data_IF_280956273622
#
_entry.id   IF_280956273622
#
_cell.length_a   1.000
_cell.length_b   1.000
_cell.length_c   1.000
_cell.angle_alpha   90.00
_cell.angle_beta   90.00
_cell.angle_gamma   90.00
#
_symmetry.space_group_name_H-M   'P 1'
#
loop_
_entity.id
_entity.type
_entity.pdbx_description
1 polymer ?
#
# COMPACT_ATOMS: atom_id res chain seq x y z
N UNK A 1 10.43 -2.89 2.54
CA UNK A 1 11.47 -2.50 1.21
C UNK A 1 12.76 -1.60 2.55
N UNK A 2 13.63 -0.90 1.85
CA UNK A 2 15.05 -0.53 2.24
C UNK A 2 14.58 0.97 1.86
N UNK A 3 14.66 1.87 3.09
CA UNK A 3 14.47 3.43 2.47
C UNK A 3 15.70 4.10 2.53
N UNK A 4 15.82 5.38 2.05
CA UNK A 4 16.85 6.08 1.79
C UNK A 4 17.80 6.10 3.28
N UNK A 5 16.62 6.23 4.09
CA UNK A 5 17.61 6.93 4.88
C UNK A 5 18.20 5.60 6.45
N UNK A 6 17.68 4.24 5.74
CA UNK A 6 18.09 2.94 6.22
C UNK A 6 19.30 2.19 5.82
N UNK A 7 19.64 2.79 3.86
CA UNK A 7 20.71 2.69 3.35
C UNK A 7 22.24 3.31 3.84
N UNK A 8 21.39 4.75 4.28
CA UNK A 8 22.46 5.40 4.37
C UNK A 8 23.11 5.48 6.15
N UNK A 9 22.46 4.89 6.73
CA UNK A 9 22.84 4.38 8.08
C UNK A 9 23.91 3.00 7.74
N UNK A 10 23.01 1.88 6.72
CA UNK A 10 24.00 1.01 6.28
C UNK A 10 25.38 0.99 5.73
N UNK A 11 25.31 2.27 4.92
CA UNK A 11 26.80 2.84 4.46
C UNK A 11 27.68 3.39 5.42
N UNK A 12 27.47 4.43 6.40
CA UNK A 12 27.33 4.93 7.63
C UNK A 12 28.23 3.87 8.69
N UNK A 13 27.79 2.21 8.88
CA UNK A 13 28.17 1.26 9.27
C UNK A 13 28.85 0.73 8.32
N UNK A 14 29.04 0.46 7.49
CA UNK A 14 29.85 -0.61 6.59
C UNK A 14 31.29 0.20 6.91
N UNK A 15 31.36 1.84 6.34
CA UNK A 15 32.29 2.58 6.17
C UNK A 15 33.16 2.76 7.49
N UNK A 16 32.79 2.50 8.53
CA UNK A 16 33.42 2.27 9.66
C UNK A 16 34.31 0.49 10.46
N UNK A 17 33.30 -0.74 9.21
CA UNK A 17 33.84 -1.85 9.49
C UNK A 17 33.48 -2.62 10.22
N UNK A 18 31.95 -2.13 10.77
CA UNK A 18 30.80 -2.22 11.74
C UNK A 18 29.98 -3.52 11.40
N UNK A 19 30.14 -4.48 12.20
CA UNK A 19 29.31 -5.50 12.13
C UNK A 19 27.93 -4.93 13.23
N UNK A 20 26.26 -4.94 12.93
CA UNK A 20 24.96 -4.59 13.20
C UNK A 20 25.34 -4.75 15.10
N UNK A 21 25.81 -6.25 14.83
CA UNK A 21 26.27 -6.51 16.76
C UNK A 21 27.07 -5.88 17.41
N UNK A 22 28.28 -5.31 17.06
CA UNK A 22 29.10 -4.26 16.88
C UNK A 22 28.70 -2.96 17.64
N UNK A 23 28.01 -2.22 16.22
CA UNK A 23 27.06 -1.14 16.74
C UNK A 23 25.89 -1.57 17.93
N UNK A 24 25.87 -2.45 18.20
CA UNK A 24 24.73 -2.71 19.47
C UNK A 24 25.41 -2.38 20.35
N UNK A 25 26.99 -3.68 20.86
CA UNK A 25 27.22 -2.95 21.63
C UNK A 25 28.30 -1.99 21.95
N UNK A 26 28.59 -1.12 21.01
CA UNK A 26 28.66 -0.05 21.23
C UNK A 26 27.85 1.36 21.13
N UNK A 27 26.82 0.76 21.68
CA UNK A 27 25.66 1.76 21.93
C UNK A 27 25.04 1.28 23.62
N UNK A 28 25.87 0.53 24.23
CA UNK A 28 25.67 0.22 25.91
C UNK A 28 24.18 -0.53 25.52
N UNK A 29 24.11 -1.42 25.00
CA UNK A 29 22.70 -2.33 24.72
C UNK A 29 22.69 -3.86 25.34
N UNK A 30 22.02 -3.29 26.55
CA UNK A 30 21.79 -4.82 27.38
C UNK A 30 21.51 -6.09 27.07
N UNK A 31 21.24 -6.07 25.46
CA UNK A 31 20.76 -7.36 24.76
C UNK A 31 21.38 -6.83 23.50
N UNK A 32 23.28 -6.98 22.98
CA UNK A 32 23.61 -7.12 22.05
C UNK A 32 22.85 -7.97 21.27
N UNK A 33 22.61 -8.95 21.33
CA UNK A 33 22.21 -10.10 19.92
C UNK A 33 20.38 -9.59 19.00
N UNK A 34 19.53 -8.95 20.52
CA UNK A 34 18.43 -8.46 19.86
C UNK A 34 18.42 -7.16 19.62
N UNK A 35 19.38 -6.23 20.16
CA UNK A 35 19.61 -4.56 19.02
C UNK A 35 19.68 -4.96 18.22
N UNK A 36 21.25 -5.34 17.80
CA UNK A 36 21.83 -6.21 16.46
C UNK A 36 21.09 -6.15 15.32
N UNK A 37 20.07 -7.53 15.74
CA UNK A 37 19.20 -8.03 14.85
C UNK A 37 18.13 -6.78 14.59
N UNK A 38 17.79 -6.11 15.33
CA UNK A 38 17.00 -4.57 14.91
C UNK A 38 17.55 -3.63 14.28
N UNK A 39 18.89 -3.60 14.39
CA UNK A 39 19.53 -2.47 13.56
C UNK A 39 19.53 -3.35 11.80
N UNK A 40 19.83 -4.55 11.92
CA UNK A 40 19.83 -5.42 10.71
C UNK A 40 18.31 -5.78 9.85
N UNK A 41 17.15 -5.60 10.79
CA UNK A 41 15.79 -5.14 10.00
C UNK A 41 15.28 -3.94 9.54
N UNK A 42 16.24 -2.98 10.54
CA UNK A 42 15.67 -1.43 10.19
C UNK A 42 16.53 -1.12 8.63
N UNK A 43 17.72 -1.61 8.46
CA UNK A 43 18.72 -1.59 7.38
C UNK A 43 17.90 -2.24 6.21
N UNK A 44 17.11 -3.30 6.36
CA UNK A 44 16.64 -4.10 5.31
C UNK A 44 15.14 -3.75 5.03
N UNK A 45 14.35 -3.01 5.68
CA UNK A 45 13.07 -2.77 6.35
C UNK A 45 12.64 -1.41 5.78
N UNK A 46 13.41 -0.63 6.79
CA UNK A 46 12.95 0.67 7.28
C UNK A 46 12.49 1.19 8.41
N UNK A 47 12.18 0.00 9.34
CA UNK A 47 11.49 0.41 10.15
C UNK A 47 12.48 -0.02 11.91
N UNK A 48 12.33 0.68 12.51
CA UNK A 48 13.17 0.49 13.80
C UNK A 48 12.35 1.79 14.76
N UNK A 49 12.57 1.31 16.63
CA UNK A 49 11.67 2.17 17.26
C UNK A 49 12.38 3.63 17.59
N UNK A 50 11.46 4.60 18.00
CA UNK A 50 12.33 5.97 18.23
C UNK A 50 13.51 6.08 18.71
N UNK A 51 13.58 4.99 19.88
CA UNK A 51 14.59 5.06 20.95
C UNK A 51 15.80 4.37 19.95
N UNK A 52 15.62 2.97 19.53
CA UNK A 52 16.92 2.75 18.60
C UNK A 52 17.35 3.84 17.62
N UNK A 53 16.27 4.53 17.05
CA UNK A 53 16.88 5.17 16.40
C UNK A 53 17.63 6.41 16.53
N UNK A 54 16.99 7.18 17.70
CA UNK A 54 17.96 8.32 18.55
C UNK A 54 19.35 7.80 18.91
N UNK A 55 19.49 6.52 19.27
CA UNK A 55 20.63 5.79 19.24
C UNK A 55 21.81 6.13 18.66
N UNK A 56 21.09 5.63 17.55
CA UNK A 56 22.11 5.08 16.26
C UNK A 56 22.48 6.40 15.27
N UNK A 57 21.30 7.74 15.47
CA UNK A 57 21.29 9.24 14.93
C UNK A 57 22.74 9.95 15.70
N UNK A 58 22.15 9.48 16.88
CA UNK A 58 23.90 10.08 17.98
C UNK A 58 25.11 9.09 17.61
N UNK A 59 25.26 7.92 17.61
CA UNK A 59 26.50 7.29 17.14
C UNK A 59 26.83 7.54 16.40
N UNK A 60 25.94 7.70 15.04
CA UNK A 60 26.53 8.16 13.52
C UNK A 60 27.20 9.39 13.15
N UNK A 61 26.45 10.40 14.20
CA UNK A 61 26.81 11.73 14.51
C UNK A 61 25.86 12.44 12.91
N UNK A 62 24.74 12.18 12.54
CA UNK A 62 24.08 12.14 11.75
C UNK A 62 23.07 13.48 11.93
N UNK A 63 23.13 14.92 11.05
CA UNK A 63 22.61 15.68 11.58
C UNK A 63 21.21 15.74 11.34
N UNK A 64 20.17 16.47 11.64
CA UNK A 64 18.69 16.54 11.56
C UNK A 64 18.57 16.55 10.07
N UNK A 65 18.97 18.11 9.57
CA UNK A 65 18.86 17.98 7.86
C UNK A 65 19.03 16.96 6.98
N UNK A 66 19.95 15.94 7.32
CA UNK A 66 20.30 14.75 6.50
C UNK A 66 19.10 13.98 6.75
N UNK A 67 18.18 13.75 7.79
CA UNK A 67 17.04 12.83 7.96
C UNK A 67 16.23 13.53 7.42
N UNK A 68 15.88 14.76 7.65
CA UNK A 68 14.38 15.30 6.63
C UNK A 68 14.40 15.09 4.96
N UNK A 69 15.81 15.24 5.25
CA UNK A 69 16.45 15.53 2.99
C UNK A 69 15.77 14.08 2.45
N UNK A 70 16.68 12.81 3.14
CA UNK A 70 16.39 11.61 2.66
C UNK A 70 15.22 10.89 2.87
N UNK A 71 13.84 11.07 4.21
CA UNK A 71 12.89 11.16 4.57
C UNK A 71 12.10 12.01 3.36
N UNK A 72 11.85 13.42 3.22
CA UNK A 72 11.25 14.09 2.17
C UNK A 72 11.51 13.16 0.47
N UNK A 73 13.15 12.66 0.27
CA UNK A 73 13.04 11.97 -1.22
C UNK A 73 12.23 10.62 -0.57
N UNK A 74 12.09 10.17 0.23
CA UNK A 74 11.51 8.69 0.28
C UNK A 74 9.53 8.64 0.04
N UNK A 75 9.33 9.96 1.17
CA UNK A 75 8.17 10.75 0.47
C UNK A 75 7.77 10.72 -1.04
N UNK A 76 8.76 11.61 -1.47
CA UNK A 76 8.52 11.88 -3.24
C UNK A 76 8.76 10.59 -4.11
N UNK A 77 9.29 10.02 -3.84
CA UNK A 77 9.56 8.77 -4.57
C UNK A 77 8.12 7.79 -4.56
N UNK A 78 8.07 7.54 -3.15
CA UNK A 78 6.38 6.97 -3.03
C UNK A 78 5.39 7.64 -3.80
N UNK A 79 4.92 8.91 -3.56
CA UNK A 79 4.26 10.10 -4.10
C UNK A 79 4.29 9.67 -5.54
N UNK A 80 5.25 10.06 -6.36
CA UNK A 80 5.73 9.62 -7.87
C UNK A 80 4.97 7.95 -8.55
N UNK A 81 5.98 6.97 -7.59
CA UNK A 81 5.11 5.47 -7.76
C UNK A 81 3.44 5.78 -7.68
N UNK A 82 2.86 5.92 -6.25
CA UNK A 82 1.65 6.32 -6.13
C UNK A 82 0.85 6.88 -7.79
N UNK A 83 1.54 8.23 -7.97
CA UNK A 83 0.73 8.69 -8.89
C UNK A 83 1.20 8.34 -10.32
N UNK A 84 2.49 7.78 -10.50
CA UNK A 84 2.30 6.94 -12.23
C UNK A 84 0.73 5.42 -11.57
N UNK A 85 1.04 4.41 -10.81
CA UNK A 85 0.00 3.71 -9.94
C UNK A 85 -0.90 3.99 -10.86
N UNK A 86 -1.59 5.11 -10.32
CA UNK A 86 -3.35 5.68 -10.33
C UNK A 86 -3.71 5.77 -11.39
N UNK A 87 -2.57 6.60 -12.17
CA UNK A 87 -2.99 6.89 -13.81
C UNK A 87 -2.33 5.40 -14.53
N UNK A 88 -2.12 4.54 -14.26
CA UNK A 88 -2.06 3.64 -15.10
C UNK A 88 -3.34 2.97 -15.65
N UNK A 89 -3.82 2.77 -16.87
CA UNK A 89 -5.34 2.03 -17.33
C UNK A 89 -5.43 1.16 -16.96
N UNK A 90 -6.80 1.05 -16.25
CA UNK A 90 -7.25 -0.29 -16.19
C UNK A 90 -8.61 -0.52 -17.03
N UNK A 91 -9.10 -2.21 -17.18
CA UNK A 91 -10.12 -2.18 -17.69
C UNK A 91 -11.53 -2.20 -16.61
N UNK A 92 -12.47 -1.30 -16.97
CA UNK A 92 -13.33 -1.15 -15.69
C UNK A 92 -13.97 -2.45 -15.57
N UNK A 93 -14.45 -2.26 -14.25
CA UNK A 93 -15.30 -3.63 -13.65
C UNK A 93 -16.12 -3.20 -12.53
N UNK A 94 -17.11 -3.79 -12.27
CA UNK A 94 -18.12 -3.81 -11.15
C UNK A 94 -17.61 -5.20 -9.90
N UNK A 95 -17.13 -4.31 -9.05
CA UNK A 95 -17.15 -5.70 -8.11
C UNK A 95 -18.59 -5.79 -7.21
N UNK A 96 -18.89 -7.20 -6.67
CA UNK A 96 -20.18 -7.25 -6.16
C UNK A 96 -20.06 -7.61 -4.81
N UNK A 97 -20.45 -7.22 -3.72
CA UNK A 97 -20.17 -7.91 -2.80
C UNK A 97 -21.69 -8.83 -2.37
N UNK A 98 -20.98 -9.69 -2.63
CA UNK A 98 -21.85 -11.25 -2.52
C UNK A 98 -22.32 -11.49 -0.76
N UNK A 99 -21.37 -11.48 -0.07
CA UNK A 99 -21.71 -11.43 1.60
C UNK A 99 -20.53 -10.72 2.23
N UNK A 100 -20.60 -10.41 3.43
CA UNK A 100 -19.50 -10.02 4.15
C UNK A 100 -18.42 -10.37 3.74
N UNK A 101 -17.27 -9.41 3.37
CA UNK A 101 -15.82 -9.89 3.26
C UNK A 101 -15.95 -10.72 1.93
N UNK A 102 -16.65 -11.37 1.41
CA UNK A 102 -16.66 -11.54 -0.02
C UNK A 102 -17.27 -10.93 -1.32
N UNK A 103 -15.80 -10.96 -1.93
CA UNK A 103 -16.44 -9.79 -3.17
C UNK A 103 -15.95 -11.04 -4.34
N UNK A 104 -16.97 -10.65 -5.61
CA UNK A 104 -16.63 -11.01 -7.11
C UNK A 104 -16.57 -9.77 -7.82
N UNK A 105 -16.30 -10.01 -9.33
CA UNK A 105 -15.58 -9.19 -10.42
C UNK A 105 -16.63 -9.07 -11.31
N UNK A 106 -16.86 -8.20 -11.82
CA UNK A 106 -17.84 -8.29 -13.25
C UNK A 106 -17.39 -7.42 -14.14
N UNK A 107 -16.98 -8.02 -15.28
CA UNK A 107 -16.21 -6.70 -16.77
C UNK A 107 -17.66 -5.75 -16.76
N UNK A 108 -17.11 -4.22 -17.29
CA UNK A 108 -18.36 -3.71 -17.95
C UNK A 108 -17.79 -4.07 -19.33
N UNK A 109 -19.15 -3.87 -20.03
CA UNK A 109 -19.32 -4.28 -21.40
C UNK A 109 -18.56 -3.23 -22.48
N UNK A 110 -17.95 -3.49 -23.12
CA UNK A 110 -16.73 -3.08 -23.95
C UNK A 110 -17.67 -1.94 -24.83
N UNK A 111 -18.86 -2.13 -24.82
CA UNK A 111 -19.80 -0.79 -25.65
C UNK A 111 -20.22 -0.09 -24.88
N UNK A 112 -19.38 0.03 -23.48
CA UNK A 112 -19.57 0.77 -22.57
C UNK A 112 -18.23 1.82 -22.13
N UNK A 113 -18.23 2.95 -22.83
CA UNK A 113 -17.58 3.87 -23.20
C UNK A 113 -17.42 5.22 -22.27
N UNK A 114 -18.55 5.62 -22.17
CA UNK A 114 -18.44 6.48 -21.17
C UNK A 114 -18.77 6.42 -19.39
N UNK A 115 -18.53 7.25 -18.69
CA UNK A 115 -18.36 6.70 -17.08
C UNK A 115 -19.96 7.18 -16.61
N UNK A 116 -20.88 8.02 -17.39
CA UNK A 116 -22.35 7.97 -17.05
C UNK A 116 -22.81 6.76 -17.53
N UNK A 117 -22.84 6.34 -18.50
CA UNK A 117 -23.08 4.91 -19.06
C UNK A 117 -22.79 4.15 -18.00
N UNK A 118 -21.63 4.02 -17.68
CA UNK A 118 -21.04 2.70 -16.58
C UNK A 118 -21.95 2.67 -15.04
N UNK A 119 -22.19 3.86 -14.66
CA UNK A 119 -22.39 4.29 -13.82
C UNK A 119 -23.72 3.92 -14.06
N UNK A 120 -24.85 4.04 -15.17
CA UNK A 120 -26.09 3.83 -15.49
C UNK A 120 -26.16 1.94 -15.41
N UNK A 121 -25.06 1.60 -16.10
CA UNK A 121 -24.95 0.34 -16.02
C UNK A 121 -25.01 -0.76 -14.71
N UNK A 122 -24.45 0.01 -13.73
CA UNK A 122 -23.85 -0.24 -12.51
C UNK A 122 -25.14 -0.39 -11.23
N UNK A 123 -25.58 0.88 -11.99
CA UNK A 123 -26.90 1.20 -11.24
C UNK A 123 -27.94 0.05 -11.05
N UNK A 124 -28.31 -0.20 -12.63
CA UNK A 124 -29.09 -1.41 -13.03
C UNK A 124 -28.99 -2.33 -12.45
N UNK A 125 -27.68 -3.43 -12.43
CA UNK A 125 -26.97 -4.54 -11.94
C UNK A 125 -27.12 -4.27 -10.31
N UNK A 126 -26.88 -3.13 -9.93
CA UNK A 126 -27.24 -3.48 -8.32
C UNK A 126 -28.38 -3.64 -7.81
N UNK A 127 -29.41 -3.48 -8.76
CA UNK A 127 -30.94 -3.24 -8.68
C UNK A 127 -31.24 -4.96 -8.62
N UNK A 128 -31.06 -4.94 -10.06
CA UNK A 128 -31.43 -6.48 -10.61
C UNK A 128 -31.09 -7.57 -9.27
N UNK A 129 -29.91 -7.70 -8.84
CA UNK A 129 -28.95 -8.67 -8.27
C UNK A 129 -29.38 -8.03 -6.78
N UNK A 130 -30.61 -7.18 -6.15
CA UNK A 130 -30.31 -6.83 -4.77
C UNK A 130 -29.17 -6.45 -4.16
N UNK A 131 -27.80 -6.42 -4.86
CA UNK A 131 -26.63 -6.33 -4.09
C UNK A 131 -25.61 -5.04 -4.22
N UNK A 132 -24.59 -4.74 -2.53
CA UNK A 132 -24.13 -3.79 -2.92
C UNK A 132 -23.22 -3.97 -4.26
N UNK A 133 -22.73 -2.77 -4.72
CA UNK A 133 -21.63 -2.72 -5.82
C UNK A 133 -20.88 -1.78 -5.69
N UNK A 134 -19.64 -1.77 -6.03
CA UNK A 134 -18.68 -1.15 -6.52
C UNK A 134 -18.09 -0.70 -8.27
N UNK A 135 -18.47 -0.16 -8.96
CA UNK A 135 -17.84 0.49 -9.66
C UNK A 135 -16.16 0.94 -9.54
N UNK A 136 -15.62 0.22 -10.26
CA UNK A 136 -14.28 0.63 -10.47
C UNK A 136 -13.81 1.06 -11.94
N UNK A 137 -13.75 2.19 -11.95
CA UNK A 137 -13.84 2.94 -13.24
C UNK A 137 -12.55 3.08 -13.80
N UNK A 138 -11.21 3.76 -13.09
CA UNK A 138 -10.14 3.57 -13.20
C UNK A 138 -9.59 3.15 -11.32
N UNK A 139 -8.01 3.00 -11.49
CA UNK A 139 -7.53 3.16 -9.88
C UNK A 139 -7.78 3.83 -9.04
N UNK A 140 -7.66 5.33 -9.83
CA UNK A 140 -7.99 6.63 -9.10
C UNK A 140 -10.00 6.74 -8.67
N UNK A 141 -10.50 6.42 -9.41
CA UNK A 141 -11.70 6.72 -9.39
C UNK A 141 -13.01 5.62 -9.39
N UNK A 142 -13.73 5.25 -8.21
CA UNK A 142 -14.75 4.00 -7.72
C UNK A 142 -16.02 4.66 -7.50
N UNK A 143 -17.00 4.10 -7.55
CA UNK A 143 -18.43 4.63 -6.94
C UNK A 143 -19.49 3.60 -6.50
N UNK A 144 -19.54 3.60 -5.19
CA UNK A 144 -20.29 2.71 -4.53
C UNK A 144 -22.02 3.09 -4.97
N UNK A 145 -22.66 1.69 -4.98
CA UNK A 145 -23.98 1.49 -5.08
C UNK A 145 -24.68 0.52 -4.24
N UNK A 146 -25.95 1.15 -3.99
CA UNK A 146 -27.12 0.84 -2.92
C UNK A 146 -27.40 -0.42 -3.36
N UNK A 147 -28.30 -1.63 -2.44
CA UNK A 147 -29.08 -2.27 -3.14
C UNK A 147 -30.18 -2.22 -4.17
N UNK A 148 -30.58 -0.83 -3.96
CA UNK A 148 -31.82 -0.14 -4.53
C UNK A 148 -31.19 0.42 -5.99
N UNK A 149 -29.79 0.57 -6.33
CA UNK A 149 -29.02 1.16 -7.22
C UNK A 149 -28.85 2.50 -6.91
N UNK A 150 -29.09 3.26 -6.05
CA UNK A 150 -28.41 4.67 -5.64
C UNK A 150 -27.31 4.41 -5.17
N UNK A 151 -26.24 6.04 -5.48
CA UNK A 151 -24.70 6.22 -5.29
C UNK A 151 -24.86 6.67 -4.30
N UNK A 152 -24.10 6.02 -3.31
CA UNK A 152 -23.89 5.57 -2.12
C UNK A 152 -22.67 6.69 -2.10
N UNK A 153 -21.32 6.86 -2.69
CA UNK A 153 -20.51 7.54 -2.35
C UNK A 153 -19.63 7.30 -3.77
N UNK A 154 -18.82 8.20 -4.15
CA UNK A 154 -18.05 8.64 -5.04
C UNK A 154 -16.32 8.43 -4.51
N UNK A 155 -15.62 7.68 -4.33
CA UNK A 155 -14.13 7.65 -3.79
C UNK A 155 -13.22 7.83 -4.85
N UNK A 156 -12.69 8.98 -4.19
CA UNK A 156 -11.25 8.94 -4.93
C UNK A 156 -9.89 8.43 -3.95
N UNK A 157 -8.70 7.91 -5.30
CA UNK A 157 -7.35 7.04 -4.65
C UNK A 157 -6.64 8.43 -3.54
N UNK A 158 -6.53 7.32 -2.45
CA UNK A 158 -5.17 7.37 -1.60
C UNK A 158 -4.40 7.44 -1.73
N UNK A 159 -3.03 7.71 -1.16
CA UNK A 159 -1.71 7.06 -1.53
C UNK A 159 -1.44 5.97 -0.37
N UNK A 160 -1.23 4.92 -0.67
CA UNK A 160 -1.14 3.68 0.54
C UNK A 160 -2.21 3.00 0.49
N UNK A 161 -3.07 3.08 -0.05
CA UNK A 161 -4.53 2.08 -0.31
C UNK A 161 -5.21 2.13 -1.64
N UNK A 162 -5.64 0.91 -1.84
CA UNK A 162 -5.99 0.55 -2.80
C UNK A 162 -7.84 1.29 -2.95
N UNK A 163 -8.30 1.58 -4.19
CA UNK A 163 -9.76 2.62 -4.27
C UNK A 163 -10.63 1.06 -5.38
N UNK A 164 -10.62 0.37 -4.48
CA UNK A 164 -11.65 -0.82 -4.95
C UNK A 164 -11.91 -1.76 -3.43
N UNK A 165 -12.82 -2.71 -3.40
CA UNK A 165 -13.15 -3.31 -2.03
C UNK A 165 -11.93 -4.55 -2.40
N UNK A 166 -12.10 -5.07 -1.35
CA UNK A 166 -10.46 -6.92 -1.34
C UNK A 166 -10.88 -7.53 -0.74
N UNK A 167 -10.12 -8.40 -0.61
CA UNK A 167 -10.25 -9.47 0.23
C UNK A 167 -9.00 -9.57 0.95
N UNK A 168 -8.82 -9.91 2.27
CA UNK A 168 -7.29 -10.20 2.95
C UNK A 168 -7.48 -11.46 3.81
N UNK A 169 -6.43 -12.70 3.42
CA UNK A 169 -6.94 -13.38 4.13
C UNK A 169 -4.76 -13.92 4.05
N UNK A 170 -4.25 -13.57 5.67
CA UNK A 170 -3.15 -13.69 5.91
C UNK A 170 -2.47 -12.47 5.36
N UNK A 171 -1.15 -13.05 4.61
CA UNK A 171 -0.61 -11.65 3.51
C UNK A 171 -0.91 -11.52 2.52
N UNK A 172 -1.92 -11.78 1.92
CA UNK A 172 -2.33 -12.32 0.34
C UNK A 172 -3.68 -10.97 0.63
N UNK A 173 -4.15 -10.59 -0.75
CA UNK A 173 -4.48 -9.32 -0.91
C UNK A 173 -5.00 -10.05 -2.62
N UNK A 174 -6.40 -10.49 -2.25
CA UNK A 174 -7.39 -10.28 -3.60
C UNK A 174 -8.71 -10.04 -3.84
N UNK A 175 -9.57 -10.55 -5.20
CA UNK A 175 -10.51 -10.75 -5.67
C UNK A 175 -11.09 -12.08 -5.58
N UNK A 176 -12.18 -12.73 -5.96
CA UNK A 176 -12.42 -13.19 -7.04
C UNK A 176 -12.99 -12.81 -8.11
N UNK A 177 -12.49 -13.75 -9.07
CA UNK A 177 -13.69 -13.79 -10.46
C UNK A 177 -14.90 -14.12 -9.88
N UNK A 178 -15.76 -13.63 -11.29
CA UNK A 178 -17.37 -14.22 -11.61
C UNK A 178 -17.27 -15.42 -11.48
N UNK A 179 -16.58 -16.34 -11.23
CA UNK A 179 -17.03 -18.28 -10.54
C UNK A 179 -16.55 -17.85 -9.57
N UNK A 180 -15.92 -17.05 -9.05
CA UNK A 180 -15.98 -17.78 -7.40
C UNK A 180 -14.81 -18.65 -6.85
N UNK A 181 -14.14 -18.83 -8.24
CA UNK A 181 -13.34 -20.09 -8.73
C UNK A 181 -11.83 -19.36 -8.96
N UNK A 182 -11.79 -18.73 -9.85
CA UNK A 182 -10.60 -17.56 -10.15
C UNK A 182 -10.46 -16.42 -9.03
N UNK A 183 -9.06 -16.24 -8.88
CA UNK A 183 -8.63 -15.35 -7.72
C UNK A 183 -7.26 -14.27 -8.56
N UNK A 184 -7.81 -12.93 -8.45
CA UNK A 184 -6.89 -11.97 -9.24
C UNK A 184 -6.23 -10.91 -7.62
N UNK A 185 -4.65 -10.72 -7.74
CA UNK A 185 -4.10 -10.25 -6.87
C UNK A 185 -4.31 -8.68 -6.75
N UNK A 186 -4.86 -7.78 -5.68
CA UNK A 186 -4.71 -6.65 -5.68
C UNK A 186 -3.82 -6.11 -5.13
N UNK A 187 -2.76 -4.99 -6.22
CA UNK A 187 -1.87 -4.94 -5.63
C UNK A 187 -1.67 -3.73 -5.72
N UNK A 188 -1.04 -2.43 -5.10
CA UNK A 188 -1.00 -1.06 -4.88
C UNK A 188 0.31 -0.70 -4.33
N UNK A 189 1.23 0.56 -4.53
CA UNK A 189 2.28 0.86 -4.22
C UNK A 189 1.97 1.13 -2.43
N UNK A 190 2.79 0.22 -1.10
CA UNK A 190 3.30 0.54 -0.55
C UNK A 190 3.71 1.50 -0.03
N UNK A 191 3.40 2.35 1.57
CA UNK A 191 4.24 3.46 1.86
C UNK A 191 5.70 2.70 2.44
N UNK A 192 6.42 3.54 2.03
CA UNK A 192 8.39 3.04 2.97
C UNK A 192 7.51 2.54 4.46
N UNK A 193 8.13 1.28 4.77
CA UNK A 193 8.30 1.07 6.63
C UNK A 193 6.72 0.28 6.20
N UNK A 194 5.67 0.20 5.71
CA UNK A 194 4.49 -0.60 5.71
C UNK A 194 4.74 -2.05 5.24
#
# INVERSE_FOLDING_TARGET
MSTHLSRHFEQARLARGLKPGQVAQLCDSSNVSKVGNRIRVFELSGNVSKELFGKLVAFFEINAETIEKLAEQDRREFFDQWLAWVNEPITPHLVIRVMAAIYTTRAVQKEIATMEAAESWASGVAREIKKRCCLVWSRRISIWFGEDGSVIERTEAVPGEPNCPWIKIGSRTFMFGEDLRSVAPVTWPKKPGE
#
